data_IF_561686489702
#
_entry.id   IF_561686489702
#
_cell.length_a   1.000
_cell.length_b   1.000
_cell.length_c   1.000
_cell.angle_alpha   90.00
_cell.angle_beta   90.00
_cell.angle_gamma   90.00
#
_symmetry.space_group_name_H-M   'P 1'
#
loop_
_entity.id
_entity.type
_entity.pdbx_description
1 polymer ?
#
# COMPACT_ATOMS: atom_id res chain seq x y z
N UNK A 1 -20.70 32.01 -9.23
CA UNK A 1 -19.86 31.16 -9.80
C UNK A 1 -18.94 30.66 -8.69
N UNK A 2 -20.35 29.71 -8.13
CA UNK A 2 -19.34 29.08 -6.50
C UNK A 2 -19.97 27.29 -6.89
N UNK A 3 -20.59 26.76 -7.91
CA UNK A 3 -21.40 25.53 -7.91
C UNK A 3 -20.32 24.54 -8.46
N UNK A 4 -19.91 24.95 -9.71
CA UNK A 4 -18.35 24.50 -10.77
C UNK A 4 -17.58 23.92 -9.00
N UNK A 5 -17.13 24.90 -8.44
CA UNK A 5 -15.38 24.23 -7.85
C UNK A 5 -15.73 23.50 -6.77
N UNK A 6 -17.36 23.43 -5.70
CA UNK A 6 -17.51 22.71 -4.94
C UNK A 6 -18.05 21.07 -5.81
N UNK A 7 -18.56 20.91 -6.66
CA UNK A 7 -18.89 19.94 -7.13
C UNK A 7 -17.11 19.60 -7.65
N UNK A 8 -16.15 20.08 -8.09
CA UNK A 8 -14.74 19.96 -8.58
C UNK A 8 -14.27 19.27 -7.18
N UNK A 9 -14.57 20.29 -5.92
CA UNK A 9 -14.38 19.46 -4.74
C UNK A 9 -14.41 18.36 -3.85
N UNK A 10 -15.63 18.05 -4.53
CA UNK A 10 -16.80 16.84 -4.23
C UNK A 10 -15.70 15.84 -4.53
N UNK A 11 -15.96 16.04 -5.90
CA UNK A 11 -15.59 14.59 -6.68
C UNK A 11 -13.75 14.24 -6.14
N UNK A 12 -13.03 15.69 -6.03
CA UNK A 12 -11.44 15.29 -5.92
C UNK A 12 -11.28 14.64 -4.37
N UNK A 13 -12.31 15.18 -3.36
CA UNK A 13 -11.99 15.11 -2.41
C UNK A 13 -12.65 12.98 -2.14
N UNK A 14 -13.81 13.01 -3.19
CA UNK A 14 -14.29 11.28 -2.87
C UNK A 14 -13.13 10.39 -4.07
N UNK A 15 -12.57 10.77 -4.90
CA UNK A 15 -11.48 10.07 -5.63
C UNK A 15 -10.24 9.93 -5.21
N UNK A 16 -9.58 11.09 -4.34
CA UNK A 16 -8.44 11.33 -3.60
C UNK A 16 -8.76 10.00 -2.24
N UNK A 17 -9.73 10.12 -1.39
CA UNK A 17 -10.39 9.55 -0.43
C UNK A 17 -10.69 8.03 -0.80
N UNK A 18 -10.91 7.20 -2.14
CA UNK A 18 -10.65 6.34 -2.34
C UNK A 18 -9.60 5.74 -2.96
N UNK A 19 -8.83 6.88 -3.77
CA UNK A 19 -7.28 6.39 -4.20
C UNK A 19 -6.26 5.81 -2.75
N UNK A 20 -6.77 6.60 -1.81
CA UNK A 20 -5.95 6.20 -0.30
C UNK A 20 -6.23 5.19 0.29
N UNK A 21 -7.55 5.02 0.55
CA UNK A 21 -7.97 3.26 0.59
C UNK A 21 -7.68 2.43 -0.07
N UNK A 22 -7.59 2.54 -0.99
CA UNK A 22 -7.29 1.43 -2.31
C UNK A 22 -5.65 1.61 -2.22
N UNK A 23 -5.13 2.46 -1.77
CA UNK A 23 -3.53 2.14 -1.29
C UNK A 23 -2.95 1.53 0.13
N UNK A 24 -4.10 1.86 1.07
CA UNK A 24 -3.97 1.29 2.24
C UNK A 24 -4.16 -0.40 2.32
N UNK A 25 -5.57 -0.71 1.13
CA UNK A 25 -5.90 -2.01 1.32
C UNK A 25 -5.02 -2.83 0.34
N UNK A 26 -4.14 -2.28 -0.76
CA UNK A 26 -3.51 -2.37 -1.72
C UNK A 26 -2.00 -3.04 -0.57
N UNK A 27 -1.55 -2.18 -0.27
CA UNK A 27 -0.21 -2.45 0.51
C UNK A 27 -0.30 -3.77 1.47
N UNK A 28 -1.86 -3.63 2.70
CA UNK A 28 -2.45 -5.04 2.95
C UNK A 28 -2.31 -6.15 2.93
N UNK A 29 -2.96 -6.21 1.46
CA UNK A 29 -2.88 -7.24 0.66
C UNK A 29 -1.42 -7.86 0.50
N UNK A 30 -0.42 -6.77 -0.41
CA UNK A 30 0.70 -7.77 0.16
C UNK A 30 1.08 -8.57 1.06
N UNK A 31 1.06 -8.10 2.00
CA UNK A 31 1.25 -8.61 3.44
C UNK A 31 0.63 -9.84 3.56
N UNK A 32 -0.75 -10.04 3.27
CA UNK A 32 -1.15 -11.24 3.37
C UNK A 32 -1.06 -12.16 2.50
N UNK A 33 -1.20 -11.44 1.09
CA UNK A 33 -0.98 -12.82 -0.55
C UNK A 33 -0.01 -13.26 -0.18
N UNK A 34 1.64 -12.11 -0.08
CA UNK A 34 3.21 -13.21 0.23
C UNK A 34 2.99 -13.42 1.12
N UNK A 35 3.07 -13.05 2.90
CA UNK A 35 3.64 -13.32 3.52
C UNK A 35 2.59 -13.92 4.67
N UNK A 36 1.65 -13.94 4.35
CA UNK A 36 0.40 -15.17 4.86
C UNK A 36 0.27 -14.32 6.19
N UNK A 37 0.59 -13.25 6.70
CA UNK A 37 0.21 -12.60 7.98
C UNK A 37 0.39 -11.58 7.85
N UNK A 38 -0.47 -10.27 9.53
CA UNK A 38 -1.19 -8.68 9.18
C UNK A 38 0.81 -8.37 9.27
N UNK A 39 0.62 -7.05 9.21
CA UNK A 39 1.43 -6.16 9.20
C UNK A 39 2.64 -6.33 10.52
N UNK A 40 2.00 -5.96 11.30
CA UNK A 40 2.24 -6.25 12.93
C UNK A 40 2.38 -7.47 13.59
N UNK A 41 2.33 -8.44 12.95
CA UNK A 41 2.58 -9.95 13.05
C UNK A 41 3.90 -9.95 13.23
N UNK A 42 4.11 -11.15 14.38
CA UNK A 42 5.90 -11.61 14.81
C UNK A 42 6.40 -12.02 13.09
N UNK A 43 7.69 -11.68 12.65
CA UNK A 43 8.46 -10.75 13.81
C UNK A 43 8.41 -9.22 14.04
N UNK A 44 7.57 -8.99 13.28
CA UNK A 44 7.45 -7.60 13.20
C UNK A 44 6.45 -7.39 14.64
N UNK A 45 6.65 -6.05 15.15
CA UNK A 45 5.47 -5.30 16.10
C UNK A 45 4.87 -4.58 16.10
N UNK A 46 5.09 -3.72 15.24
CA UNK A 46 4.49 -2.35 14.78
C UNK A 46 4.52 -2.70 13.40
N UNK A 47 3.88 -1.57 13.23
CA UNK A 47 3.60 -1.20 11.34
C UNK A 47 4.64 -0.52 10.39
N UNK A 48 5.55 -0.35 10.93
CA UNK A 48 6.72 0.38 10.07
C UNK A 48 6.88 0.13 8.69
N UNK A 49 6.53 -1.33 8.78
CA UNK A 49 7.58 -1.98 7.45
C UNK A 49 5.90 -1.90 6.42
N UNK A 50 4.55 -1.74 6.91
CA UNK A 50 3.01 -1.09 6.35
C UNK A 50 3.37 0.19 6.18
N UNK A 51 3.65 1.32 7.24
CA UNK A 51 3.86 2.66 6.68
C UNK A 51 4.94 2.61 5.54
N UNK A 52 6.10 2.39 5.48
CA UNK A 52 7.12 2.57 4.82
C UNK A 52 6.62 2.17 3.21
N UNK A 53 5.82 0.58 2.89
CA UNK A 53 5.55 0.71 1.55
C UNK A 53 4.22 1.70 1.04
N UNK A 54 3.04 2.01 2.30
CA UNK A 54 2.22 2.97 1.85
C UNK A 54 3.21 4.10 1.55
N UNK A 55 3.49 4.51 2.34
CA UNK A 55 4.28 6.22 2.29
C UNK A 55 5.25 6.06 0.29
N UNK A 56 5.81 4.90 0.76
CA UNK A 56 6.34 4.71 -0.91
C UNK A 56 5.32 5.22 -2.21
N UNK A 57 4.11 3.81 -1.55
CA UNK A 57 3.46 3.73 -2.87
C UNK A 57 3.08 5.34 -3.29
N UNK A 58 2.22 6.00 -2.29
CA UNK A 58 1.72 7.26 -2.11
C UNK A 58 2.73 8.38 -2.97
N UNK A 59 3.85 8.24 -2.63
CA UNK A 59 5.30 9.15 -3.26
C UNK A 59 5.01 8.64 -5.15
N UNK A 60 4.91 7.28 -5.51
CA UNK A 60 4.68 6.99 -6.82
C UNK A 60 3.54 7.18 -7.20
N UNK A 61 2.57 8.03 -6.39
CA UNK A 61 1.02 7.94 -7.04
C UNK A 61 -0.04 6.79 -7.41
N UNK A 62 0.60 5.76 -6.01
CA UNK A 62 0.16 4.34 -6.50
C UNK A 62 0.40 3.61 -7.27
N UNK A 63 1.63 3.97 -8.03
CA UNK A 63 2.21 2.65 -9.21
C UNK A 63 3.28 1.97 -8.47
N UNK A 64 2.58 0.84 -8.11
CA UNK A 64 3.09 0.20 -7.40
C UNK A 64 4.49 -0.84 -8.36
N UNK A 65 4.71 -0.55 -9.03
CA UNK A 65 5.87 -0.91 -10.50
C UNK A 65 7.12 -0.02 -9.88
N UNK A 66 6.59 0.97 -10.31
CA UNK A 66 7.13 2.34 -9.83
C UNK A 66 8.01 2.27 -8.49
N UNK A 67 7.19 1.97 -7.52
CA UNK A 67 7.58 1.53 -6.20
C UNK A 67 8.45 0.37 -5.98
N UNK A 68 8.59 -0.39 -6.73
CA UNK A 68 9.59 -1.69 -6.32
C UNK A 68 8.47 -2.54 -5.92
N UNK A 69 7.26 -2.43 -5.30
CA UNK A 69 6.67 -3.02 -3.94
C UNK A 69 6.49 -4.84 -3.96
N UNK A 70 6.17 -4.38 -5.60
CA UNK A 70 5.64 -6.36 -5.45
C UNK A 70 7.11 -7.55 -5.78
N UNK A 71 8.17 -6.90 -5.99
CA UNK A 71 8.99 -7.57 -6.68
C UNK A 71 9.70 -7.30 -4.99
N UNK A 72 9.78 -6.49 -3.81
CA UNK A 72 10.54 -6.21 -2.77
C UNK A 72 9.98 -7.29 -1.84
N UNK A 73 8.61 -7.50 -2.06
CA UNK A 73 8.08 -8.57 -1.44
C UNK A 73 8.47 -10.38 -1.37
N UNK A 74 8.52 -10.63 -2.90
CA UNK A 74 8.99 -11.98 -3.59
C UNK A 74 10.42 -12.30 -3.04
N UNK A 75 11.15 -11.57 -3.27
CA UNK A 75 12.44 -10.90 -3.10
C UNK A 75 12.96 -10.80 -1.87
N UNK A 76 11.94 -10.68 -0.70
CA UNK A 76 12.28 -10.57 0.55
C UNK A 76 13.23 -12.06 1.62
N UNK A 77 13.83 -11.78 2.24
CA UNK A 77 14.44 -13.05 3.17
C UNK A 77 13.45 -13.78 3.39
N UNK A 78 12.35 -13.40 4.35
CA UNK A 78 11.42 -14.03 4.96
C UNK A 78 10.42 -14.53 3.66
N UNK A 79 10.09 -13.84 3.05
CA UNK A 79 9.35 -14.56 1.42
C UNK A 79 10.05 -16.16 1.16
N UNK A 80 11.38 -15.51 0.58
CA UNK A 80 11.99 -16.79 0.16
C UNK A 80 12.42 -17.70 1.36
N UNK A 81 12.74 -17.45 2.65
CA UNK A 81 12.88 -18.18 3.82
C UNK A 81 11.24 -19.59 3.78
N UNK A 82 10.25 -18.91 4.09
CA UNK A 82 8.81 -19.34 3.81
C UNK A 82 8.44 -20.11 3.04
N UNK A 83 8.81 -19.91 1.71
CA UNK A 83 7.83 -20.00 0.55
C UNK A 83 8.61 -20.43 -0.47
N UNK A 84 10.01 -19.63 -0.45
CA UNK A 84 11.14 -20.23 -1.96
C UNK A 84 11.17 -21.57 -1.81
N UNK A 85 11.60 -22.05 -3.40
CA UNK A 85 12.27 -23.09 -3.35
C UNK A 85 13.48 -23.58 -2.58
#
# INVERSE_FOLDING_TARGET
>A
MSARARALRDIAENSLLNQQEFNRAFVLMQFIGYLRRNPNDSPDSDYTGYDFWLTKLNQFNGNYNQAEMVKAFITSSEYRQRFGP
#
